data_IF_230151849566
#
_entry.id   IF_230151849566
#
_cell.length_a   1.000
_cell.length_b   1.000
_cell.length_c   1.000
_cell.angle_alpha   90.00
_cell.angle_beta   90.00
_cell.angle_gamma   90.00
#
_symmetry.space_group_name_H-M   'P 1'
#
loop_
_entity.id
_entity.type
_entity.pdbx_description
1 polymer ?
#
# COMPACT_ATOMS: atom_id res chain seq x y z
N UNK A 1 9.21 -9.78 -12.70
CA UNK A 1 9.56 -10.98 -13.02
C UNK A 1 10.66 -11.49 -14.60
N UNK A 2 11.47 -12.39 -14.65
CA UNK A 2 12.36 -12.40 -15.59
C UNK A 2 11.32 -13.43 -16.55
N UNK A 3 11.76 -12.70 -17.80
CA UNK A 3 11.07 -13.60 -19.45
C UNK A 3 11.17 -15.42 -18.92
N UNK A 4 12.40 -15.74 -18.66
CA UNK A 4 12.22 -17.03 -17.85
C UNK A 4 11.35 -18.16 -17.21
N UNK A 5 10.53 -17.31 -16.50
CA UNK A 5 9.78 -17.62 -15.42
C UNK A 5 8.20 -18.05 -16.02
N UNK A 6 7.96 -17.48 -17.72
CA UNK A 6 7.22 -18.28 -18.47
C UNK A 6 7.39 -18.94 -19.61
N UNK A 7 6.88 -20.01 -19.18
CA UNK A 7 7.60 -21.54 -19.92
C UNK A 7 6.21 -22.39 -20.78
N UNK A 8 5.44 -21.98 -19.90
CA UNK A 8 3.66 -22.48 -20.55
C UNK A 8 3.09 -22.40 -19.90
N UNK A 9 1.55 -22.92 -20.68
CA UNK A 9 0.05 -22.73 -20.37
C UNK A 9 -0.45 -23.76 -20.83
N UNK A 10 -1.88 -24.18 -19.63
CA UNK A 10 -2.88 -24.80 -19.92
C UNK A 10 -4.00 -24.54 -20.81
N UNK A 11 -4.27 -25.79 -21.84
CA UNK A 11 -5.03 -25.87 -22.65
C UNK A 11 -5.90 -26.83 -22.72
N UNK A 12 -7.17 -26.41 -22.90
CA UNK A 12 -7.98 -27.98 -22.94
C UNK A 12 -7.81 -29.21 -21.68
N UNK A 13 -6.74 -28.61 -20.58
CA UNK A 13 -6.57 -29.45 -19.41
C UNK A 13 -5.17 -29.75 -19.58
N UNK A 14 -4.17 -29.31 -21.03
CA UNK A 14 -2.98 -29.92 -21.16
C UNK A 14 -2.36 -28.80 -21.26
N UNK A 15 -0.73 -29.24 -20.40
CA UNK A 15 0.22 -28.08 -20.58
C UNK A 15 0.69 -27.63 -22.05
N UNK A 16 1.04 -26.50 -22.65
CA UNK A 16 1.33 -26.04 -23.53
C UNK A 16 2.26 -24.79 -23.44
N UNK A 17 3.84 -25.38 -24.01
CA UNK A 17 4.52 -23.84 -24.18
C UNK A 17 4.08 -23.00 -24.77
N UNK A 18 4.27 -21.67 -23.80
CA UNK A 18 4.32 -20.41 -24.28
C UNK A 18 5.14 -20.06 -25.64
N UNK A 19 4.46 -19.62 -26.57
CA UNK A 19 4.88 -18.88 -27.75
C UNK A 19 5.66 -17.05 -27.72
N UNK A 20 6.84 -17.14 -28.25
CA UNK A 20 7.63 -15.69 -27.76
C UNK A 20 6.77 -14.79 -27.81
N UNK A 21 5.71 -14.49 -28.60
CA UNK A 21 4.68 -13.18 -28.54
C UNK A 21 4.01 -13.59 -27.10
N UNK A 22 3.02 -14.74 -26.60
CA UNK A 22 2.80 -15.17 -25.50
C UNK A 22 3.98 -14.59 -24.38
N UNK A 23 4.69 -14.59 -24.30
CA UNK A 23 6.43 -14.70 -23.29
C UNK A 23 6.00 -13.22 -23.22
N UNK A 24 6.20 -12.50 -23.91
CA UNK A 24 6.43 -10.75 -24.68
C UNK A 24 5.45 -9.93 -23.62
N UNK A 25 4.16 -10.60 -24.27
CA UNK A 25 2.41 -10.38 -23.33
C UNK A 25 2.49 -10.31 -22.07
N UNK A 26 2.68 -11.41 -21.18
CA UNK A 26 2.91 -11.43 -20.44
C UNK A 26 3.65 -11.07 -18.77
N UNK A 27 5.15 -10.51 -19.89
CA UNK A 27 6.09 -9.69 -19.31
C UNK A 27 5.90 -8.06 -19.24
N UNK A 28 5.23 -7.56 -20.24
CA UNK A 28 4.41 -6.32 -20.47
C UNK A 28 3.65 -5.95 -19.20
N UNK A 29 2.62 -6.74 -19.41
CA UNK A 29 1.34 -7.14 -17.83
C UNK A 29 2.31 -7.21 -17.01
N UNK A 30 3.19 -7.83 -16.73
CA UNK A 30 3.89 -8.02 -15.54
C UNK A 30 4.94 -6.63 -14.63
N UNK A 31 5.03 -5.63 -16.38
CA UNK A 31 6.18 -4.50 -15.72
C UNK A 31 5.29 -3.69 -15.55
N UNK A 32 4.11 -3.51 -16.59
CA UNK A 32 3.13 -2.63 -16.35
C UNK A 32 2.47 -2.71 -14.85
N UNK A 33 2.02 -3.68 -13.83
CA UNK A 33 1.46 -4.04 -12.80
C UNK A 33 2.53 -3.50 -11.87
N UNK A 34 3.97 -3.90 -11.78
CA UNK A 34 5.04 -3.00 -10.81
C UNK A 34 5.26 -1.72 -11.11
N UNK A 35 4.87 -1.37 -12.61
CA UNK A 35 5.25 0.11 -12.37
C UNK A 35 4.00 1.12 -12.17
N UNK A 36 3.38 0.08 -11.75
CA UNK A 36 1.51 1.10 -11.00
C UNK A 36 1.87 0.39 -9.82
N UNK A 37 2.94 0.23 -9.30
CA UNK A 37 2.44 -0.56 -7.88
C UNK A 37 2.65 0.14 -6.37
N UNK A 38 3.57 1.15 -6.74
CA UNK A 38 3.61 2.40 -6.01
C UNK A 38 2.35 3.21 -5.78
N UNK A 39 1.69 3.67 -6.82
CA UNK A 39 0.53 4.68 -6.84
C UNK A 39 -0.18 3.61 -6.47
N UNK A 40 -0.50 2.17 -6.79
CA UNK A 40 -1.43 1.64 -5.89
C UNK A 40 -1.55 1.30 -4.50
N UNK A 41 -0.28 1.95 -3.70
CA UNK A 41 -0.06 1.41 -2.14
C UNK A 41 -0.38 2.99 -1.78
N UNK A 42 0.03 4.53 -2.66
CA UNK A 42 -0.44 5.40 -2.35
C UNK A 42 -1.58 5.58 -1.77
N UNK A 43 -2.68 4.89 -3.06
CA UNK A 43 -4.10 5.03 -2.92
C UNK A 43 -4.57 4.54 -1.65
N UNK A 44 -3.70 3.13 -1.51
CA UNK A 44 -4.41 2.13 -0.04
C UNK A 44 -4.13 3.17 1.18
N UNK A 45 -3.01 4.14 1.21
CA UNK A 45 -2.55 5.03 2.20
C UNK A 45 -3.09 6.16 2.49
N UNK A 46 -3.84 6.47 1.57
CA UNK A 46 -4.32 7.96 1.88
C UNK A 46 -5.57 7.95 2.20
N UNK A 47 -6.42 7.05 1.96
CA UNK A 47 -7.62 5.94 1.80
C UNK A 47 -7.89 5.85 3.63
N UNK A 48 -6.28 5.12 3.89
CA UNK A 48 -6.57 4.79 5.61
C UNK A 48 -6.39 5.98 6.19
N UNK A 49 -5.51 6.95 6.22
CA UNK A 49 -5.19 7.96 6.50
C UNK A 49 -6.55 8.69 6.45
N UNK A 50 -7.33 8.89 5.48
CA UNK A 50 -8.31 9.92 5.64
C UNK A 50 -9.50 9.50 6.71
N UNK A 51 -9.54 7.66 6.34
CA UNK A 51 -10.40 7.24 7.86
C UNK A 51 -10.05 7.65 8.77
N UNK A 52 -8.74 7.35 9.22
CA UNK A 52 -8.35 8.15 10.52
C UNK A 52 -8.80 9.76 11.02
N UNK A 53 -8.40 10.34 9.89
CA UNK A 53 -8.67 11.65 10.07
C UNK A 53 -10.06 12.29 10.56
N UNK A 54 -10.92 11.45 9.50
CA UNK A 54 -12.45 11.37 10.05
C UNK A 54 -12.85 10.98 11.01
N UNK A 55 -12.12 9.70 11.75
CA UNK A 55 -12.22 9.39 13.53
C UNK A 55 -12.24 10.30 14.12
N UNK A 56 -11.71 11.25 13.80
CA UNK A 56 -11.34 12.22 15.00
C UNK A 56 -11.52 13.61 13.95
N UNK A 57 -12.06 13.86 13.38
CA UNK A 57 -12.84 15.29 12.90
C UNK A 57 -14.05 15.86 13.95
N UNK A 58 -14.38 15.59 14.66
CA UNK A 58 -14.84 15.87 15.41
C UNK A 58 -14.35 16.56 16.75
N UNK A 59 -13.05 16.59 17.10
CA UNK A 59 -12.44 16.80 17.67
C UNK A 59 -12.17 18.56 17.49
N UNK A 60 -12.65 18.59 16.23
CA UNK A 60 -12.19 20.28 15.52
C UNK A 60 -12.94 20.74 15.49
N UNK A 61 -14.34 20.60 16.03
CA UNK A 61 -15.81 21.08 16.07
C UNK A 61 -15.37 22.31 17.16
N UNK A 62 -16.07 23.29 16.72
CA UNK A 62 -15.66 24.41 17.40
C UNK A 62 -16.21 24.77 19.21
N UNK A 63 -17.08 24.00 19.28
CA UNK A 63 -16.93 23.68 20.97
C UNK A 63 -16.65 22.55 21.37
N UNK A 64 -15.94 22.23 20.82
CA UNK A 64 -14.62 20.97 21.47
C UNK A 64 -13.54 21.29 21.18
N UNK A 65 -12.47 21.49 22.77
CA UNK A 65 -11.22 21.76 22.55
C UNK A 65 -10.03 20.72 22.04
N UNK A 66 -9.36 21.16 20.78
CA UNK A 66 -8.77 20.03 20.62
C UNK A 66 -7.21 20.38 21.75
N UNK A 67 -7.13 18.62 21.57
CA UNK A 67 -5.71 18.93 22.82
C UNK A 67 -4.37 18.72 22.12
N UNK A 68 -3.39 19.23 22.13
CA UNK A 68 -2.11 19.31 21.43
C UNK A 68 -1.67 17.99 20.98
N UNK A 69 -1.91 16.85 21.97
CA UNK A 69 -1.13 15.38 20.86
C UNK A 69 -2.33 15.22 20.28
N UNK A 70 -3.54 15.64 20.16
CA UNK A 70 -3.96 15.31 18.92
C UNK A 70 -3.88 15.93 17.50
N UNK A 71 -3.63 17.25 18.20
CA UNK A 71 -3.22 18.80 16.78
C UNK A 71 -2.26 17.72 15.87
N UNK A 72 -1.64 17.40 17.35
CA UNK A 72 0.36 16.97 16.42
C UNK A 72 0.22 15.09 15.94
N UNK A 73 -1.36 14.72 16.23
CA UNK A 73 -1.10 13.27 15.95
C UNK A 73 -2.19 13.40 13.88
N UNK A 74 -3.34 14.06 14.39
CA UNK A 74 -3.95 14.88 12.88
C UNK A 74 -2.61 15.40 11.96
N UNK A 75 -2.07 15.89 12.28
CA UNK A 75 -1.07 16.65 11.62
C UNK A 75 0.07 15.66 11.11
N UNK A 76 0.48 14.20 12.30
CA UNK A 76 1.47 13.51 11.39
C UNK A 76 0.31 12.27 10.40
N UNK A 77 -0.82 12.25 10.49
CA UNK A 77 -1.66 11.55 9.39
C UNK A 77 -1.43 12.66 7.78
N UNK A 78 -1.42 13.79 7.80
CA UNK A 78 -1.35 14.52 6.47
C UNK A 78 0.19 14.64 6.28
N UNK A 79 1.29 14.17 7.55
CA UNK A 79 2.65 13.89 6.39
C UNK A 79 2.93 13.12 6.37
N UNK A 80 2.12 11.94 6.35
CA UNK A 80 2.57 10.88 6.13
C UNK A 80 2.86 10.45 4.55
N UNK A 81 2.21 10.89 3.57
CA UNK A 81 2.94 11.44 2.30
C UNK A 81 4.03 11.63 2.06
N UNK A 82 4.06 12.76 2.81
CA UNK A 82 5.15 13.68 2.81
C UNK A 82 6.74 13.14 3.50
N UNK A 83 6.28 12.80 4.58
CA UNK A 83 7.16 11.96 5.92
C UNK A 83 8.04 10.18 5.07
N UNK A 84 7.06 9.65 4.40
CA UNK A 84 7.58 8.63 3.58
C UNK A 84 7.31 8.62 1.97
N UNK A 85 9.04 7.91 1.64
CA UNK A 85 9.28 8.51 0.29
C UNK A 85 8.86 6.81 -0.35
N UNK A 86 8.99 6.16 0.26
CA UNK A 86 8.75 4.65 0.01
C UNK A 86 7.16 4.42 -0.33
N UNK A 87 6.05 3.94 -0.71
CA UNK A 87 4.57 3.69 -0.46
C UNK A 87 4.60 2.26 -0.45
N UNK A 88 5.45 1.57 -0.97
CA UNK A 88 5.77 0.01 -0.78
C UNK A 88 5.64 -0.44 -0.05
N UNK A 89 7.36 0.07 0.90
CA UNK A 89 7.75 0.01 1.68
C UNK A 89 6.94 0.35 3.02
N UNK A 90 6.08 1.11 3.08
CA UNK A 90 5.11 1.85 4.63
C UNK A 90 3.71 0.25 4.34
N UNK A 91 3.41 0.37 2.83
CA UNK A 91 2.46 -0.65 2.52
C UNK A 91 2.38 -2.21 3.56
N UNK A 92 3.96 -2.00 3.02
CA UNK A 92 4.29 -3.72 3.29
C UNK A 92 4.45 -4.41 4.85
N UNK A 93 5.13 -2.96 5.60
CA UNK A 93 5.30 -2.89 7.27
C UNK A 93 4.01 -2.66 7.70
N UNK A 94 2.67 -2.09 7.10
CA UNK A 94 1.69 -2.11 7.77
C UNK A 94 0.58 -3.01 7.23
N UNK A 95 0.88 -4.12 6.64
CA UNK A 95 0.56 -5.22 6.54
C UNK A 95 0.91 -6.36 7.08
N UNK A 96 2.02 -6.28 7.42
CA UNK A 96 3.39 -6.89 8.57
C UNK A 96 2.68 -7.07 9.37
N UNK A 97 2.24 -5.71 10.01
CA UNK A 97 1.94 -5.53 11.78
C UNK A 97 0.54 -5.65 11.27
N UNK A 98 -0.58 -5.73 10.99
CA UNK A 98 -2.00 -6.21 10.79
C UNK A 98 -1.51 -7.62 10.98
N UNK A 99 -0.72 -8.79 10.29
CA UNK A 99 -0.21 -10.18 10.59
C UNK A 99 0.23 -10.18 11.30
N UNK A 100 0.53 -9.45 12.52
CA UNK A 100 1.16 -9.68 13.81
C UNK A 100 2.26 -10.52 13.47
N UNK A 101 3.44 -9.95 12.75
CA UNK A 101 4.63 -10.66 12.24
C UNK A 101 5.64 -10.21 13.34
N UNK A 102 6.67 -10.78 13.65
CA UNK A 102 7.47 -10.88 15.09
C UNK A 102 8.88 -9.66 14.47
N UNK A 103 8.41 -8.51 15.46
CA UNK A 103 9.85 -7.73 15.08
C UNK A 103 9.32 -6.41 13.76
N UNK A 104 7.36 -6.61 13.79
CA UNK A 104 7.27 -5.46 12.70
C UNK A 104 6.72 -4.52 13.84
N UNK A 105 7.14 -2.96 13.63
CA UNK A 105 5.96 -2.21 14.63
C UNK A 105 4.63 -1.67 13.36
N UNK A 106 3.74 -0.62 14.10
CA UNK A 106 3.06 -0.38 13.22
C UNK A 106 3.77 1.27 12.69
N UNK A 107 3.50 1.31 10.98
CA UNK A 107 4.06 2.56 10.37
C UNK A 107 3.43 3.35 10.56
N UNK A 108 2.16 3.57 11.06
CA UNK A 108 0.92 5.21 11.49
C UNK A 108 1.55 5.63 12.68
N UNK A 109 0.76 7.17 12.78
CA UNK A 109 1.27 7.70 13.91
C UNK A 109 0.30 7.08 14.93
N UNK A 110 0.55 7.34 16.12
CA UNK A 110 -0.14 6.46 17.51
C UNK A 110 -0.74 7.59 17.49
N UNK A 111 -2.16 6.75 17.91
CA UNK A 111 -2.96 7.97 18.37
C UNK A 111 -2.93 8.17 20.00
N UNK A 112 -3.40 9.31 20.82
CA UNK A 112 -3.57 9.56 22.10
C UNK A 112 -4.31 8.66 22.81
#
# INVERSE_FOLDING_TARGET
>A
MARSDYTHKMVAGKRVDLTDAEIDECVKREEAWEAGKADRAWAAIREERDRRLVATDFYALSDVTLADNMKTYRQALRDVPKDNSDSVKFQTQWYDFNAKKSGVSDPWPTKP
#
